data_IF_607111853234
#
_entry.id   IF_607111853234
#
_cell.length_a   1.000
_cell.length_b   1.000
_cell.length_c   1.000
_cell.angle_alpha   90.00
_cell.angle_beta   90.00
_cell.angle_gamma   90.00
#
_symmetry.space_group_name_H-M   'P 1'
#
loop_
_entity.id
_entity.type
_entity.pdbx_description
1 polymer ?
#
# COMPACT_ATOMS: atom_id res chain seq x y z
N UNK A 1 -19.66 6.68 27.36
CA UNK A 1 -18.79 7.05 27.83
C UNK A 1 -18.79 8.14 28.86
N UNK A 2 -17.34 8.63 29.66
CA UNK A 2 -17.85 9.66 30.23
C UNK A 2 -17.35 10.49 30.42
N UNK A 3 -17.17 11.73 30.81
CA UNK A 3 -16.90 12.73 30.01
C UNK A 3 -15.38 13.55 30.00
N UNK A 4 -14.76 12.11 30.67
CA UNK A 4 -13.17 12.35 30.42
C UNK A 4 -12.60 11.39 29.25
N UNK A 5 -13.33 10.21 28.89
CA UNK A 5 -13.21 9.94 27.92
C UNK A 5 -13.40 10.33 27.09
N UNK A 6 -14.34 11.26 26.61
CA UNK A 6 -14.92 11.77 25.78
C UNK A 6 -13.67 13.16 24.74
N UNK A 7 -13.18 13.33 26.22
CA UNK A 7 -12.09 14.60 25.94
C UNK A 7 -10.42 13.67 25.92
N UNK A 8 -10.19 12.83 26.31
CA UNK A 8 -9.41 11.97 25.87
C UNK A 8 -9.45 11.57 24.19
N UNK A 9 -10.49 10.99 24.42
CA UNK A 9 -11.09 10.92 22.77
C UNK A 9 -11.25 11.71 21.63
N UNK A 10 -11.26 13.24 22.06
CA UNK A 10 -11.35 14.15 21.40
C UNK A 10 -10.03 15.00 21.13
N UNK A 11 -8.73 14.51 22.03
CA UNK A 11 -7.40 15.06 22.02
C UNK A 11 -7.02 13.61 21.16
N UNK A 12 -7.33 12.40 21.17
CA UNK A 12 -6.55 11.36 20.06
C UNK A 12 -7.10 11.80 18.75
N UNK A 13 -8.23 12.39 18.22
CA UNK A 13 -8.47 12.30 17.07
C UNK A 13 -8.16 13.61 16.39
N UNK A 14 -7.93 15.00 16.99
CA UNK A 14 -7.11 15.71 16.61
C UNK A 14 -5.73 15.58 16.27
N UNK A 15 -5.05 14.78 17.43
CA UNK A 15 -4.12 14.68 17.22
C UNK A 15 -3.37 13.36 15.64
N UNK A 16 -4.63 12.54 15.87
CA UNK A 16 -4.05 11.70 14.76
C UNK A 16 -4.46 12.47 13.76
N UNK A 17 -5.46 13.32 13.34
CA UNK A 17 -5.95 14.15 12.46
C UNK A 17 -4.39 14.49 11.84
N UNK A 18 -3.75 15.74 12.85
CA UNK A 18 -2.86 16.53 12.97
C UNK A 18 -1.44 15.35 12.38
N UNK A 19 -1.42 14.45 12.84
CA UNK A 19 -0.48 13.54 12.33
C UNK A 19 -0.38 12.75 10.67
N UNK A 20 -1.74 12.68 10.72
CA UNK A 20 -2.31 12.32 9.30
C UNK A 20 -2.03 13.04 7.79
N UNK A 21 -2.64 14.38 8.22
CA UNK A 21 -1.69 15.91 7.68
C UNK A 21 -0.32 15.79 7.40
N UNK A 22 0.57 15.71 8.28
CA UNK A 22 1.39 16.35 8.22
C UNK A 22 2.68 15.01 7.87
N UNK A 23 2.50 14.04 8.20
CA UNK A 23 3.06 13.02 7.72
C UNK A 23 2.52 12.43 6.03
N UNK A 24 1.67 12.58 5.54
CA UNK A 24 1.17 12.13 4.24
C UNK A 24 0.46 10.48 5.16
N UNK A 25 -0.39 10.57 5.80
CA UNK A 25 -0.86 8.91 5.75
C UNK A 25 -2.38 8.86 4.67
N UNK A 26 -2.08 7.32 4.28
CA UNK A 26 -2.95 7.46 3.77
C UNK A 26 -3.96 6.39 4.29
N UNK A 27 -3.52 6.04 5.59
CA UNK A 27 -4.84 5.22 6.34
C UNK A 27 -4.44 5.44 7.92
N UNK A 28 -5.08 5.66 8.98
CA UNK A 28 -4.75 5.95 10.59
C UNK A 28 -6.12 5.50 10.83
N UNK A 29 -5.94 3.72 11.23
CA UNK A 29 -6.23 2.84 12.20
C UNK A 29 -5.88 2.53 13.28
N UNK A 30 -6.93 3.10 14.37
CA UNK A 30 -6.84 2.27 15.67
C UNK A 30 -7.77 1.41 16.14
N UNK A 31 -6.94 -0.08 15.97
CA UNK A 31 -7.99 -1.49 16.39
C UNK A 31 -7.37 -2.08 17.15
N UNK A 32 -7.81 -2.57 18.59
CA UNK A 32 -8.73 -2.06 19.32
C UNK A 32 -8.46 -0.73 19.67
N UNK A 33 -9.32 0.07 20.28
CA UNK A 33 -9.62 1.31 20.80
C UNK A 33 -10.19 0.67 22.52
N UNK A 34 -9.27 0.51 23.70
CA UNK A 34 -9.83 -0.55 24.54
C UNK A 34 -9.84 0.95 25.42
N UNK A 35 -10.87 0.49 26.82
CA UNK A 35 -11.18 1.06 27.70
C UNK A 35 -10.11 0.78 28.75
N UNK A 36 -9.21 1.11 29.86
CA UNK A 36 -8.83 0.33 30.43
C UNK A 36 -9.53 0.13 32.05
N UNK A 37 -9.32 -0.54 33.03
CA UNK A 37 -9.84 -0.23 34.22
C UNK A 37 -10.36 0.99 34.89
N UNK A 38 -8.89 2.07 35.01
CA UNK A 38 -8.85 3.02 35.36
C UNK A 38 -9.92 3.90 34.16
N UNK A 39 -10.48 3.44 33.59
CA UNK A 39 -11.64 4.30 32.90
C UNK A 39 -10.33 5.36 31.37
N UNK A 40 -9.60 5.21 31.68
CA UNK A 40 -8.92 5.57 30.46
C UNK A 40 -8.96 4.99 28.87
N UNK A 41 -8.58 5.46 28.01
CA UNK A 41 -8.04 5.45 26.45
C UNK A 41 -7.24 4.67 26.36
N UNK A 42 -6.83 3.48 25.03
CA UNK A 42 -5.88 3.02 25.50
C UNK A 42 -5.93 2.74 23.69
N UNK A 43 -4.61 3.04 23.12
CA UNK A 43 -4.39 2.59 21.43
C UNK A 43 -3.95 0.94 21.87
N UNK A 44 -4.53 0.15 21.56
CA UNK A 44 -4.18 -1.22 21.95
C UNK A 44 -3.27 -1.98 20.33
N UNK A 45 -3.81 -1.56 19.80
CA UNK A 45 -3.32 -1.53 18.23
C UNK A 45 -3.23 -0.47 17.27
N UNK A 46 -2.45 -0.41 15.89
CA UNK A 46 -2.76 0.80 15.43
C UNK A 46 -2.54 0.14 13.76
N UNK A 47 -2.78 0.15 13.07
CA UNK A 47 -2.33 0.73 11.25
C UNK A 47 -2.11 1.73 10.90
N UNK A 48 -1.32 2.02 10.33
CA UNK A 48 -0.80 3.50 9.92
C UNK A 48 -0.21 2.53 8.41
N UNK A 49 -1.00 3.53 7.17
CA UNK A 49 -0.41 3.69 6.07
C UNK A 49 0.26 4.74 5.57
N UNK A 50 1.33 4.74 4.44
CA UNK A 50 2.21 6.24 3.84
C UNK A 50 1.35 6.21 2.66
N UNK A 51 1.22 7.44 1.94
CA UNK A 51 1.47 7.46 0.97
C UNK A 51 2.64 7.30 0.06
N UNK A 52 2.53 6.20 -0.60
CA UNK A 52 4.01 5.97 -1.56
C UNK A 52 4.44 7.20 -2.48
N UNK A 53 3.40 7.98 -2.56
CA UNK A 53 3.80 9.12 -3.85
C UNK A 53 4.39 10.59 -2.84
N UNK A 54 4.33 10.88 -1.43
CA UNK A 54 5.07 11.26 -0.66
C UNK A 54 6.32 11.22 0.16
N UNK A 55 6.63 9.79 0.17
CA UNK A 55 7.37 9.34 0.61
C UNK A 55 9.51 9.83 0.67
N UNK A 56 9.07 10.68 -0.98
CA UNK A 56 10.35 11.38 -1.12
C UNK A 56 10.41 12.92 -0.32
N UNK A 57 9.56 13.50 0.73
CA UNK A 57 9.36 14.07 1.19
C UNK A 57 9.28 13.80 3.07
N UNK A 58 9.51 12.24 3.09
CA UNK A 58 9.90 11.82 4.18
C UNK A 58 10.45 10.95 4.41
N UNK A 59 11.84 10.75 4.29
CA UNK A 59 12.82 10.44 4.52
C UNK A 59 13.11 9.21 5.58
N UNK A 60 12.57 10.14 7.07
CA UNK A 60 12.71 9.03 8.43
C UNK A 60 11.37 8.16 7.70
N UNK A 61 10.91 8.04 7.70
CA UNK A 61 9.53 7.31 7.11
C UNK A 61 9.99 6.41 6.29
N UNK A 62 10.71 6.89 4.88
CA UNK A 62 11.31 5.72 4.02
C UNK A 62 12.18 4.61 4.64
N UNK A 63 13.43 5.11 6.32
CA UNK A 63 14.40 4.45 6.47
C UNK A 63 13.60 3.24 7.25
N UNK A 64 12.56 3.64 7.65
CA UNK A 64 11.76 2.29 8.29
C UNK A 64 11.05 1.46 7.79
N UNK A 65 11.04 1.31 6.21
CA UNK A 65 10.37 0.00 4.98
C UNK A 65 11.35 -0.60 5.29
N UNK A 66 10.43 -1.68 5.91
CA UNK A 66 10.89 -3.45 6.17
C UNK A 66 10.56 -4.00 4.71
N UNK A 67 11.36 -4.37 4.70
CA UNK A 67 11.23 -5.33 2.84
C UNK A 67 11.54 -6.54 3.29
N UNK A 68 11.35 -7.25 4.58
CA UNK A 68 11.65 -8.24 4.65
C UNK A 68 9.67 -8.42 4.57
N UNK A 69 8.79 -7.75 5.11
CA UNK A 69 7.05 -8.03 4.77
C UNK A 69 6.78 -7.63 3.53
N UNK A 70 7.65 -7.35 3.02
CA UNK A 70 6.86 -7.39 1.46
C UNK A 70 7.38 -8.24 0.10
N UNK A 71 6.50 -8.31 -0.34
CA UNK A 71 6.94 -9.67 -1.59
C UNK A 71 7.91 -9.66 -2.55
N UNK A 72 8.95 -10.75 -2.55
CA UNK A 72 10.02 -10.37 -3.14
C UNK A 72 10.12 -9.94 -4.82
N UNK A 73 8.96 -10.40 -5.52
CA UNK A 73 8.67 -9.58 -6.65
C UNK A 73 8.39 -8.37 -6.64
N UNK A 74 7.71 -8.17 -6.13
CA UNK A 74 6.88 -6.69 -5.86
C UNK A 74 8.01 -5.71 -5.59
N UNK A 75 8.83 -6.46 -4.34
CA UNK A 75 10.28 -5.29 -4.20
C UNK A 75 11.27 -5.08 -5.22
N UNK A 76 11.37 -6.40 -6.01
CA UNK A 76 12.32 -6.05 -7.49
C UNK A 76 12.00 -5.27 -8.72
N UNK A 77 10.59 -5.70 -8.76
CA UNK A 77 9.43 -4.54 -9.91
C UNK A 77 9.82 -3.48 -9.27
N UNK A 78 9.74 -2.74 -8.43
CA UNK A 78 9.88 -1.27 -7.32
C UNK A 78 11.21 -0.81 -7.98
N UNK A 79 11.85 -1.40 -7.66
CA UNK A 79 13.57 -0.88 -8.32
C UNK A 79 14.06 -1.06 -10.10
N UNK A 80 12.71 -1.10 -10.65
CA UNK A 80 13.19 -1.69 -11.51
C UNK A 80 11.91 -0.02 -12.36
N UNK A 81 11.08 0.26 -11.46
CA UNK A 81 9.64 1.42 -11.70
C UNK A 81 8.50 0.53 -12.48
N UNK A 82 8.42 -0.08 -12.02
CA UNK A 82 7.39 -1.28 -12.30
C UNK A 82 6.19 -1.87 -11.43
N UNK A 83 4.83 -1.03 -11.86
CA UNK A 83 3.71 -1.23 -11.01
C UNK A 83 3.76 -3.03 -10.97
N UNK A 84 3.88 -4.01 -10.12
CA UNK A 84 3.04 -5.20 -10.25
C UNK A 84 3.20 -5.49 -8.86
N UNK A 85 1.58 -6.87 -8.83
CA UNK A 85 0.68 -6.87 -7.85
C UNK A 85 1.12 -8.51 -8.14
N UNK A 86 1.56 -9.05 -7.27
CA UNK A 86 1.44 -10.89 -7.55
C UNK A 86 0.03 -11.76 -7.28
N UNK A 87 -0.36 -12.63 -8.18
CA UNK A 87 -1.49 -12.92 -7.88
C UNK A 87 -1.27 -14.91 -7.99
N UNK A 88 -2.69 -15.50 -7.90
CA UNK A 88 -1.99 -16.89 -7.67
C UNK A 88 -2.49 -17.97 -8.82
N UNK A 89 -2.50 -17.13 -10.04
CA UNK A 89 -2.55 -17.85 -11.47
C UNK A 89 -1.52 -18.23 -12.19
N UNK A 90 -1.82 -18.72 -13.44
CA UNK A 90 -0.58 -19.32 -14.16
C UNK A 90 -0.54 -18.52 -15.72
N UNK A 91 -1.56 -17.94 -15.70
CA UNK A 91 -1.03 -16.77 -17.03
C UNK A 91 -0.54 -15.53 -16.92
N UNK A 92 0.68 -15.28 -16.76
CA UNK A 92 1.42 -14.01 -16.91
C UNK A 92 1.23 -12.97 -17.83
N UNK A 93 0.45 -11.63 -17.10
CA UNK A 93 0.15 -10.39 -18.26
C UNK A 93 1.10 -9.50 -18.17
N UNK A 94 1.64 -8.81 -19.48
CA UNK A 94 2.79 -7.46 -19.54
C UNK A 94 1.75 -6.70 -20.16
N UNK A 95 1.65 -5.51 -19.39
CA UNK A 95 0.44 -4.43 -20.24
C UNK A 95 0.90 -2.90 -20.30
N UNK A 96 1.20 -1.92 -21.12
CA UNK A 96 1.29 -0.96 -21.21
C UNK A 96 0.26 0.25 -20.88
N UNK A 97 0.28 0.30 -19.28
CA UNK A 97 -0.88 0.66 -18.97
C UNK A 97 -1.95 0.11 -17.64
N UNK A 98 -2.41 0.41 -16.29
CA UNK A 98 -2.99 -0.18 -15.30
C UNK A 98 -4.50 -0.48 -15.83
N UNK A 99 -5.12 0.75 -16.79
CA UNK A 99 -6.38 0.13 -17.29
C UNK A 99 -6.43 -0.72 -18.57
N UNK A 100 -5.19 -0.88 -19.28
CA UNK A 100 -5.04 -2.44 -20.50
C UNK A 100 -4.63 -3.49 -19.38
N UNK A 101 -4.20 -3.33 -17.82
CA UNK A 101 -2.99 -4.42 -17.30
C UNK A 101 -4.78 -5.08 -16.71
N UNK A 102 -5.64 -4.15 -16.02
CA UNK A 102 -7.14 -4.61 -15.45
C UNK A 102 -8.36 -5.30 -16.45
N UNK A 103 -8.32 -4.76 -17.56
CA UNK A 103 -8.93 -5.02 -18.86
C UNK A 103 -8.41 -6.67 -19.68
N UNK A 104 -7.24 -6.97 -18.87
CA UNK A 104 -6.68 -7.99 -19.59
C UNK A 104 -6.83 -9.10 -18.50
N UNK A 105 -6.21 -9.09 -17.28
CA UNK A 105 -6.80 -9.98 -16.45
C UNK A 105 -8.30 -10.05 -16.13
N UNK A 106 -8.68 -8.95 -16.75
CA UNK A 106 -10.66 -9.36 -16.72
C UNK A 106 -10.92 -10.07 -17.52
N UNK A 107 -10.53 -10.46 -18.93
CA UNK A 107 -10.75 -10.80 -20.23
C UNK A 107 -9.92 -12.53 -19.90
N UNK A 108 -8.89 -12.63 -19.17
CA UNK A 108 -8.24 -13.91 -18.51
C UNK A 108 -9.14 -14.45 -17.96
N UNK A 109 -9.63 -13.74 -16.95
CA UNK A 109 -10.56 -14.33 -16.42
C UNK A 109 -12.33 -15.13 -16.48
N UNK A 110 -12.69 -14.32 -17.55
CA UNK A 110 -13.79 -13.97 -18.38
C UNK A 110 -13.76 -15.67 -19.14
N UNK A 111 -12.03 -15.75 -19.26
CA UNK A 111 -12.00 -16.95 -20.76
C UNK A 111 -11.77 -18.10 -19.58
N UNK A 112 -12.00 -18.15 -18.47
CA UNK A 112 -11.75 -19.52 -17.29
C UNK A 112 -10.07 -19.52 -17.19
N UNK A 113 -9.79 -18.71 -17.23
CA UNK A 113 -7.66 -18.97 -17.01
C UNK A 113 -8.00 -17.87 -15.61
N UNK A 114 -6.95 -18.00 -15.19
CA UNK A 114 -6.31 -17.62 -13.84
C UNK A 114 -5.30 -16.58 -14.12
N UNK A 115 -5.50 -15.11 -13.93
CA UNK A 115 -4.10 -14.29 -14.20
C UNK A 115 -2.86 -14.48 -12.86
N UNK A 116 -1.77 -15.31 -13.40
CA UNK A 116 -0.74 -14.74 -12.44
C UNK A 116 0.08 -13.73 -11.83
N UNK A 117 0.01 -12.64 -12.45
CA UNK A 117 0.64 -11.36 -11.79
C UNK A 117 -0.24 -10.05 -12.52
N UNK A 118 -0.31 -8.96 -12.29
CA UNK A 118 -0.55 -7.81 -12.44
C UNK A 118 0.76 -6.81 -12.74
N UNK A 119 1.14 -6.44 -14.23
CA UNK A 119 1.95 -5.84 -14.65
C UNK A 119 2.03 -4.51 -15.24
N UNK A 120 2.43 -3.34 -14.78
CA UNK A 120 2.33 -2.07 -15.87
C UNK A 120 3.78 -1.57 -16.06
N UNK A 121 4.02 -1.35 -17.20
CA UNK A 121 5.62 -1.14 -17.81
C UNK A 121 5.35 0.44 -18.22
N UNK A 122 4.13 0.85 -17.76
CA UNK A 122 4.10 2.46 -18.11
C UNK A 122 3.90 2.65 -19.59
N UNK A 123 3.09 3.79 -20.09
CA UNK A 123 3.33 4.22 -21.13
C UNK A 123 3.72 4.86 -22.50
N UNK A 124 5.66 4.81 -21.49
CA UNK A 124 6.88 5.20 -22.01
C UNK A 124 7.52 3.98 -22.47
N UNK A 125 6.58 2.96 -23.10
CA UNK A 125 7.91 1.42 -22.67
C UNK A 125 9.22 1.72 -24.22
N UNK A 126 9.94 1.90 -24.02
CA UNK A 126 11.14 1.39 -24.55
C UNK A 126 11.93 0.59 -25.22
N UNK A 127 12.09 0.55 -26.27
CA UNK A 127 13.23 -1.02 -26.35
C UNK A 127 14.03 -1.68 -25.39
N UNK A 128 14.95 -0.33 -24.66
CA UNK A 128 15.70 -1.04 -24.01
C UNK A 128 15.58 -1.44 -22.28
N UNK A 129 13.82 -0.46 -22.03
CA UNK A 129 13.24 -1.06 -21.06
C UNK A 129 12.36 -2.86 -21.24
N UNK A 130 12.32 -2.78 -22.54
CA UNK A 130 11.49 -4.41 -22.95
C UNK A 130 13.07 -5.48 -22.62
N UNK A 131 14.24 -4.96 -23.67
CA UNK A 131 15.22 -5.84 -23.23
C UNK A 131 15.94 -6.49 -21.91
N UNK A 132 15.69 -5.20 -20.80
CA UNK A 132 16.22 -5.55 -19.81
C UNK A 132 15.18 -6.58 -19.00
N UNK A 133 13.88 -6.69 -19.24
CA UNK A 133 12.83 -7.07 -18.67
C UNK A 133 12.43 -8.17 -18.89
N UNK A 134 13.22 -9.04 -19.73
CA UNK A 134 12.99 -10.58 -20.70
C UNK A 134 13.77 -11.46 -19.98
N UNK A 135 14.67 -11.12 -19.52
CA UNK A 135 15.83 -11.80 -18.88
C UNK A 135 15.76 -12.14 -17.40
#
# INVERSE_FOLDING_TARGET
MKDKQINEFAKLMTGAYKAFVENDFALFEVNPLAVRENGALACVDGKIGIDSNALYRLPKIAELRDKSQENERELKASEFDLNYVALEGKIGCMVNGAGLAMATMDIIKLKGGQPANFLDVGGGATKTAWLKRSN
#
